data_IF_730773575641
#
_entry.id   IF_730773575641
#
_cell.length_a   1.000
_cell.length_b   1.000
_cell.length_c   1.000
_cell.angle_alpha   90.00
_cell.angle_beta   90.00
_cell.angle_gamma   90.00
#
_symmetry.space_group_name_H-M   'P 1'
#
loop_
_entity.id
_entity.type
_entity.pdbx_description
1 polymer ?
#
# COMPACT_ATOMS: atom_id res chain seq x y z
N UNK A 1 -10.40 22.50 -9.52
CA UNK A 1 -9.70 21.82 -8.15
C UNK A 1 -10.38 22.84 -6.95
N UNK A 2 -10.67 21.88 -5.91
CA UNK A 2 -11.08 22.43 -4.24
C UNK A 2 -9.92 21.62 -3.11
N UNK A 3 -9.00 22.54 -3.34
CA UNK A 3 -7.84 22.61 -2.29
C UNK A 3 -8.73 22.22 -0.73
N UNK A 4 -8.74 20.92 -0.17
CA UNK A 4 -9.68 21.13 1.43
C UNK A 4 -9.50 22.25 2.13
N UNK A 5 -10.42 22.38 3.01
CA UNK A 5 -9.90 23.67 3.89
C UNK A 5 -8.85 23.19 5.27
N UNK A 6 -8.41 22.02 5.08
CA UNK A 6 -7.44 21.95 6.01
C UNK A 6 -6.07 21.69 5.53
N UNK A 7 -5.96 21.78 4.30
CA UNK A 7 -5.08 22.02 3.06
C UNK A 7 -4.44 23.12 3.27
N UNK A 8 -5.53 24.04 3.08
CA UNK A 8 -4.99 25.47 3.24
C UNK A 8 -4.38 25.87 4.61
N UNK A 9 -4.92 25.61 5.58
CA UNK A 9 -4.70 25.85 7.22
C UNK A 9 -2.85 24.99 7.17
N UNK A 10 -3.12 24.27 6.79
CA UNK A 10 -1.35 23.27 6.72
C UNK A 10 -0.63 24.63 5.90
N UNK A 11 -1.17 24.76 4.45
CA UNK A 11 -0.09 25.63 3.79
C UNK A 11 0.15 27.12 4.36
N UNK A 12 -1.11 27.58 5.48
CA UNK A 12 -0.89 29.24 5.69
C UNK A 12 0.55 28.87 7.13
N UNK A 13 0.28 28.22 7.81
CA UNK A 13 1.33 27.64 8.75
C UNK A 13 2.84 27.29 8.39
N UNK A 14 2.36 26.49 7.52
CA UNK A 14 4.10 25.63 6.98
C UNK A 14 4.78 26.28 5.76
N UNK A 15 3.37 26.70 4.74
CA UNK A 15 3.82 26.85 3.36
C UNK A 15 5.47 27.58 3.02
N UNK A 16 5.50 28.76 3.53
CA UNK A 16 6.76 29.26 3.50
C UNK A 16 8.18 28.42 3.70
N UNK A 17 7.97 27.36 4.58
CA UNK A 17 9.37 26.46 4.96
C UNK A 17 9.48 25.37 3.47
N UNK A 18 8.46 24.98 3.01
CA UNK A 18 7.77 24.18 2.08
C UNK A 18 8.43 24.28 0.79
N UNK A 19 7.93 25.68 0.74
CA UNK A 19 8.24 26.69 -0.68
C UNK A 19 9.58 26.69 -1.09
N UNK A 20 10.15 27.13 0.57
CA UNK A 20 11.83 27.57 0.48
C UNK A 20 12.51 26.43 0.05
N UNK A 21 11.82 25.18 0.68
CA UNK A 21 13.20 23.83 0.82
C UNK A 21 12.69 23.10 -0.94
N UNK A 22 11.86 23.28 -1.68
CA UNK A 22 11.14 22.48 -2.81
C UNK A 22 11.77 21.13 -3.04
N UNK A 23 13.19 21.75 -3.09
CA UNK A 23 13.83 20.69 -4.23
C UNK A 23 14.33 19.55 -3.34
N UNK A 24 14.55 20.34 -1.93
CA UNK A 24 15.01 18.48 -1.28
C UNK A 24 13.52 17.41 -1.30
N UNK A 25 12.39 17.67 -1.74
CA UNK A 25 11.40 16.69 -1.16
C UNK A 25 11.02 16.55 -2.96
N UNK A 26 11.99 16.37 -3.95
CA UNK A 26 11.74 15.85 -5.14
C UNK A 26 11.00 14.54 -5.28
N UNK A 27 11.67 13.73 -4.66
CA UNK A 27 10.92 12.13 -4.64
C UNK A 27 9.62 12.41 -3.97
N UNK A 28 9.20 12.93 -3.66
CA UNK A 28 7.66 12.96 -2.95
C UNK A 28 6.86 13.47 -4.01
N UNK A 29 7.50 15.07 -4.72
CA UNK A 29 6.68 15.24 -6.25
C UNK A 29 6.57 14.28 -7.12
N UNK A 30 7.70 13.77 -7.46
CA UNK A 30 7.74 12.45 -8.27
C UNK A 30 6.34 11.44 -7.90
N UNK A 31 6.80 11.27 -6.80
CA UNK A 31 5.27 10.44 -6.28
C UNK A 31 3.83 10.55 -5.95
N UNK A 32 3.26 12.30 -6.27
CA UNK A 32 2.33 12.68 -6.51
C UNK A 32 1.96 13.22 -7.60
N UNK A 33 3.04 13.26 -8.90
CA UNK A 33 2.71 13.39 -9.93
C UNK A 33 2.23 11.97 -10.77
N UNK A 34 3.02 11.30 -10.10
CA UNK A 34 3.30 9.13 -10.11
C UNK A 34 1.02 9.04 -9.91
N UNK A 35 1.42 9.45 -9.06
CA UNK A 35 0.02 9.49 -8.43
C UNK A 35 -1.37 10.02 -8.83
N UNK A 36 -1.08 11.07 -9.93
CA UNK A 36 -1.89 11.90 -10.43
C UNK A 36 -2.46 12.65 -9.55
N UNK A 37 -2.10 12.99 -8.07
CA UNK A 37 -2.68 13.77 -6.94
C UNK A 37 -2.58 15.24 -7.48
N UNK A 38 -3.80 15.52 -8.15
CA UNK A 38 -3.88 17.25 -7.94
C UNK A 38 -3.86 18.67 -6.88
N UNK A 39 -2.73 17.91 -6.02
CA UNK A 39 -2.32 19.00 -4.92
C UNK A 39 -0.86 18.98 -5.40
N UNK A 40 -0.61 20.53 -5.28
CA UNK A 40 0.94 20.73 -5.20
C UNK A 40 1.41 19.86 -3.93
N UNK A 41 2.85 20.15 -4.32
CA UNK A 41 3.66 19.44 -3.21
C UNK A 41 4.24 20.25 -1.80
N UNK A 42 4.35 22.13 -1.85
CA UNK A 42 3.73 22.71 -0.84
C UNK A 42 2.62 22.40 -0.12
N UNK A 43 1.39 22.28 -0.64
CA UNK A 43 0.31 21.78 0.24
C UNK A 43 0.29 20.80 0.46
N UNK A 44 0.60 19.44 -0.03
CA UNK A 44 0.77 18.62 0.21
C UNK A 44 1.40 18.21 2.11
N UNK A 45 3.17 18.33 1.65
CA UNK A 45 3.71 18.95 2.83
C UNK A 45 3.04 19.75 4.09
N UNK A 46 2.82 20.61 3.56
CA UNK A 46 2.47 21.44 4.89
C UNK A 46 1.06 20.58 5.31
N UNK A 47 0.24 19.66 4.60
CA UNK A 47 -0.84 18.86 5.56
C UNK A 47 -0.28 17.80 6.24
N UNK A 48 1.15 17.25 5.77
CA UNK A 48 1.63 16.50 6.48
C UNK A 48 2.19 16.52 8.10
N UNK A 49 2.76 17.76 7.77
CA UNK A 49 3.19 18.41 9.04
C UNK A 49 2.42 18.78 10.44
N UNK A 50 1.12 19.20 9.50
CA UNK A 50 -0.04 19.98 10.24
C UNK A 50 -0.81 18.40 10.65
N UNK A 51 -0.57 17.61 10.39
CA UNK A 51 -1.45 16.09 10.62
C UNK A 51 -0.64 15.58 11.82
N UNK A 52 0.74 15.88 11.59
CA UNK A 52 2.00 15.40 12.56
C UNK A 52 1.65 16.60 14.06
N UNK A 53 1.36 17.27 14.07
CA UNK A 53 1.40 18.09 14.85
C UNK A 53 -0.15 18.13 15.62
N UNK A 54 -1.26 17.91 14.96
CA UNK A 54 -2.02 17.57 15.54
C UNK A 54 -2.25 16.39 16.30
N UNK A 55 -1.65 14.96 15.75
CA UNK A 55 -1.54 13.92 16.59
C UNK A 55 -1.04 14.46 17.57
N UNK A 56 -0.15 15.29 18.12
CA UNK A 56 1.20 15.11 19.28
C UNK A 56 0.30 15.73 20.17
N UNK A 57 -0.34 16.93 19.43
CA UNK A 57 -1.59 17.98 20.56
C UNK A 57 -2.37 16.92 20.96
N UNK A 58 -3.17 15.91 20.29
CA UNK A 58 -4.60 15.59 21.07
C UNK A 58 -3.59 14.22 21.84
N UNK A 59 -2.52 13.35 21.07
CA UNK A 59 -2.20 12.01 22.15
C UNK A 59 -1.02 12.89 23.28
N UNK A 60 -1.03 14.07 23.13
CA UNK A 60 -0.48 14.98 24.37
C UNK A 60 -1.47 15.21 25.51
N UNK A 61 -2.62 15.53 25.43
CA UNK A 61 -3.67 16.24 25.89
C UNK A 61 -4.25 14.67 26.92
N UNK A 62 -4.33 13.29 25.75
CA UNK A 62 -4.70 12.09 26.31
C UNK A 62 -4.07 12.14 27.45
N UNK A 63 -2.56 11.93 27.27
CA UNK A 63 -1.12 11.74 28.18
C UNK A 63 -1.81 12.02 29.39
N UNK A 64 -1.73 13.28 29.68
CA UNK A 64 -1.75 14.49 30.42
C UNK A 64 -3.30 13.71 30.86
N UNK A 65 -4.37 13.54 30.39
CA UNK A 65 -5.55 13.36 31.33
C UNK A 65 -5.16 12.04 31.93
N UNK A 66 -4.43 10.61 31.05
CA UNK A 66 -4.17 9.42 31.68
C UNK A 66 -3.44 9.65 33.11
N UNK A 67 -2.29 10.56 32.88
CA UNK A 67 -1.58 10.97 34.07
C UNK A 67 -2.63 11.17 35.13
N UNK A 68 -2.85 12.29 34.92
CA UNK A 68 -4.07 12.65 36.16
C UNK A 68 -4.84 11.51 36.56
N UNK A 69 -5.20 10.92 36.18
CA UNK A 69 -6.43 9.94 36.30
C UNK A 69 -5.13 8.82 37.16
N UNK A 70 -4.36 8.50 36.77
CA UNK A 70 -3.25 7.17 37.22
C UNK A 70 -2.76 7.85 39.15
N UNK A 71 -2.32 9.00 38.80
CA UNK A 71 -2.20 9.71 39.95
C UNK A 71 -3.34 9.65 41.07
N UNK A 72 -4.99 9.88 40.46
CA UNK A 72 -6.10 10.00 41.67
C UNK A 72 -6.41 8.57 42.19
N UNK A 73 -6.20 7.80 41.30
CA UNK A 73 -6.20 6.33 41.41
C UNK A 73 -5.19 5.36 42.53
N UNK A 74 -4.27 6.54 43.12
CA UNK A 74 -3.20 6.11 43.77
C UNK A 74 -2.48 4.70 43.35
N UNK A 75 -2.24 4.27 42.10
CA UNK A 75 -1.87 3.35 40.96
C UNK A 75 -0.37 3.33 40.83
N UNK A 76 0.11 5.27 40.79
CA UNK A 76 0.97 5.62 40.82
C UNK A 76 1.29 6.80 41.61
N UNK A 77 2.42 6.73 42.22
CA UNK A 77 2.76 7.83 43.94
C UNK A 77 3.61 8.98 42.62
N UNK A 78 3.36 10.02 42.60
CA UNK A 78 4.80 11.14 41.92
C UNK A 78 5.97 11.65 42.78
N UNK A 79 6.73 11.84 42.66
CA UNK A 79 8.05 11.86 43.63
C UNK A 79 8.00 13.28 43.96
N UNK A 80 7.41 12.35 45.83
CA UNK A 80 7.66 13.76 46.69
C UNK A 80 9.26 13.79 47.10
N UNK A 81 10.30 14.59 47.28
CA UNK A 81 11.25 14.50 47.72
C UNK A 81 10.97 14.73 49.27
N UNK A 82 10.87 13.72 50.42
CA UNK A 82 11.38 13.90 51.38
C UNK A 82 12.36 13.87 51.95
N UNK A 83 13.55 14.54 52.77
CA UNK A 83 14.57 14.52 53.35
C UNK A 83 14.85 13.55 54.40
N UNK A 84 13.55 13.31 54.71
CA UNK A 84 13.32 13.17 56.47
C UNK A 84 13.31 11.04 56.12
N UNK A 85 12.73 10.80 55.14
CA UNK A 85 12.82 9.20 55.01
C UNK A 85 14.27 8.72 54.44
N UNK A 86 15.25 9.39 54.65
CA UNK A 86 16.67 8.83 53.79
C UNK A 86 17.20 8.37 54.68
N UNK A 87 17.36 8.44 56.37
CA UNK A 87 18.00 8.17 57.49
C UNK A 87 17.72 7.19 58.10
N UNK A 88 16.39 6.45 58.08
CA UNK A 88 15.73 5.59 58.89
C UNK A 88 15.60 3.71 58.99
N UNK A 89 15.15 3.74 57.59
CA UNK A 89 14.65 1.95 57.20
C UNK A 89 15.53 1.82 55.66
N UNK A 90 16.38 1.06 55.46
CA UNK A 90 17.27 0.75 53.94
C UNK A 90 15.61 -0.38 53.24
N UNK A 91 14.63 -0.14 53.82
CA UNK A 91 13.50 -1.33 52.76
C UNK A 91 12.41 0.01 52.52
N UNK A 92 12.62 1.43 53.55
CA UNK A 92 11.91 2.23 52.78
C UNK A 92 12.50 3.26 51.21
N UNK A 93 14.06 2.98 52.08
CA UNK A 93 14.77 4.03 50.77
C UNK A 93 14.78 3.63 49.31
N UNK A 94 14.53 1.78 49.16
CA UNK A 94 14.71 0.90 48.30
C UNK A 94 13.31 1.63 47.69
N UNK A 95 12.21 1.85 48.42
CA UNK A 95 10.77 1.70 47.71
C UNK A 95 10.83 3.03 47.10
N UNK A 96 11.41 4.32 48.00
CA UNK A 96 11.04 5.25 47.56
C UNK A 96 12.32 5.86 46.07
N UNK A 97 13.17 5.05 45.86
CA UNK A 97 13.35 4.74 44.49
C UNK A 97 12.78 4.37 43.51
N UNK A 98 12.11 3.18 43.84
CA UNK A 98 11.49 2.55 42.23
C UNK A 98 10.49 3.46 42.33
N UNK A 99 9.52 4.51 43.17
CA UNK A 99 8.17 5.17 43.02
C UNK A 99 8.51 6.05 41.64
N UNK A 100 10.33 7.03 42.58
CA UNK A 100 10.93 7.80 41.77
C UNK A 100 10.53 7.68 40.54
N UNK A 101 11.54 6.62 40.16
CA UNK A 101 11.97 6.52 38.64
C UNK A 101 10.84 5.58 38.04
N UNK A 102 9.72 5.11 38.43
CA UNK A 102 8.52 5.07 37.85
C UNK A 102 7.59 6.13 37.17
N UNK A 103 7.78 7.17 38.40
CA UNK A 103 7.04 8.56 37.99
C UNK A 103 8.11 9.25 36.72
N UNK A 104 9.08 9.15 37.12
CA UNK A 104 10.04 9.78 35.72
C UNK A 104 10.23 9.36 34.48
N UNK A 105 9.91 7.66 34.35
CA UNK A 105 9.31 7.05 33.25
C UNK A 105 8.28 7.50 32.90
N UNK A 106 7.52 7.56 33.67
CA UNK A 106 5.64 8.13 32.90
C UNK A 106 5.69 8.96 32.29
N UNK A 107 6.46 9.95 32.79
CA UNK A 107 6.99 11.54 32.68
C UNK A 107 7.50 11.47 30.91
N UNK A 108 8.38 10.42 31.35
CA UNK A 108 9.30 10.63 29.68
C UNK A 108 8.42 9.68 28.84
N UNK A 109 7.81 9.42 29.06
CA UNK A 109 6.96 8.19 27.97
C UNK A 109 5.65 8.87 27.76
N UNK A 110 5.21 9.94 28.83
CA UNK A 110 3.90 10.49 28.64
C UNK A 110 3.96 11.97 27.25
N UNK A 111 5.64 12.77 27.67
CA UNK A 111 6.19 13.31 26.65
C UNK A 111 6.38 13.09 25.83
N UNK A 112 7.81 11.76 25.82
CA UNK A 112 8.08 11.66 24.44
C UNK A 112 7.20 10.94 23.85
N UNK A 113 6.56 9.75 24.48
CA UNK A 113 5.56 9.40 22.96
C UNK A 113 4.85 10.22 22.17
N UNK A 114 4.24 10.87 22.63
CA UNK A 114 3.18 11.85 21.53
C UNK A 114 4.13 12.47 20.81
N UNK A 115 5.11 12.83 20.92
CA UNK A 115 6.24 13.63 20.08
C UNK A 115 6.69 12.62 18.94
N UNK A 116 7.12 11.11 19.54
CA UNK A 116 7.92 9.92 18.66
C UNK A 116 6.73 9.77 17.48
N UNK A 117 5.14 9.69 18.49
CA UNK A 117 3.94 9.02 17.40
C UNK A 117 4.08 10.48 16.42
N UNK A 118 3.21 11.81 16.51
CA UNK A 118 4.08 12.31 15.89
C UNK A 118 4.36 12.55 14.26
N UNK A 119 5.70 12.46 14.65
CA UNK A 119 6.68 12.35 13.68
C UNK A 119 6.61 11.28 13.36
N UNK A 120 5.92 9.73 13.60
CA UNK A 120 5.56 8.48 12.73
C UNK A 120 4.32 9.09 11.73
N UNK A 121 3.17 9.11 12.42
CA UNK A 121 2.47 9.68 11.66
C UNK A 121 2.55 11.12 10.14
N UNK A 122 4.03 12.03 10.44
CA UNK A 122 4.21 12.98 9.52
C UNK A 122 4.87 11.94 8.34
N UNK A 123 5.54 10.87 8.84
CA UNK A 123 6.90 10.05 8.24
C UNK A 123 5.34 9.20 7.15
N UNK A 124 4.72 8.67 7.53
CA UNK A 124 3.30 7.95 7.32
C UNK A 124 3.14 8.70 6.39
N UNK A 125 2.51 9.80 6.31
CA UNK A 125 1.69 10.47 5.28
C UNK A 125 2.31 11.30 4.35
N UNK A 126 3.79 10.94 3.92
CA UNK A 126 4.47 11.38 3.49
C UNK A 126 4.90 10.00 2.19
N UNK A 127 4.29 8.67 2.88
CA UNK A 127 4.13 7.50 1.75
C UNK A 127 2.97 6.86 1.25
N UNK A 128 2.00 7.98 1.66
CA UNK A 128 0.86 7.75 0.69
C UNK A 128 0.87 8.14 -0.77
N UNK A 129 1.41 9.02 -1.27
CA UNK A 129 1.17 9.39 -2.54
C UNK A 129 1.90 8.18 -3.23
N UNK A 130 3.59 7.53 -2.55
CA UNK A 130 4.21 6.10 -2.69
C UNK A 130 3.07 4.75 -3.31
N UNK A 131 1.85 4.61 -2.05
CA UNK A 131 1.08 3.50 -1.86
C UNK A 131 0.21 3.46 -3.18
N UNK A 132 -0.06 4.94 -3.12
CA UNK A 132 -1.19 5.19 -4.49
C UNK A 132 -1.13 5.26 -5.47
N UNK A 133 0.44 5.42 -5.67
CA UNK A 133 1.15 5.75 -7.15
C UNK A 133 1.40 3.76 -7.28
N UNK A 134 2.08 2.97 -6.65
CA UNK A 134 2.33 1.58 -6.82
C UNK A 134 1.04 0.91 -6.83
N UNK A 135 -0.49 1.65 -6.06
CA UNK A 135 -1.98 0.72 -6.86
C UNK A 135 -1.99 1.31 -8.61
N UNK A 136 -1.87 2.31 -8.61
CA UNK A 136 -2.00 2.89 -10.00
C UNK A 136 -1.23 2.55 -10.88
N UNK A 137 0.19 1.81 -10.75
CA UNK A 137 0.97 0.88 -11.38
C UNK A 137 0.59 -0.20 -11.60
N UNK A 138 -0.29 -0.72 -10.41
CA UNK A 138 -1.04 -2.66 -10.89
C UNK A 138 -1.67 -2.55 -11.66
N UNK A 139 -2.75 -1.25 -11.13
CA UNK A 139 -4.26 -1.32 -12.49
C UNK A 139 -3.99 -1.23 -13.74
N UNK A 140 -2.74 -0.23 -13.86
CA UNK A 140 -1.89 0.08 -15.35
C UNK A 140 -1.60 -1.50 -16.24
N UNK A 141 -0.56 -2.48 -15.39
CA UNK A 141 0.01 -3.16 -15.65
C UNK A 141 -1.11 -4.34 -15.95
N UNK A 142 -2.05 -4.27 -15.31
CA UNK A 142 -3.11 -5.23 -15.29
C UNK A 142 -3.83 -5.82 -16.79
N UNK A 143 -4.08 -4.20 -16.93
CA UNK A 143 -4.71 -3.82 -18.44
C UNK A 143 -3.97 -3.48 -19.18
N UNK A 144 -2.62 -3.29 -19.16
CA UNK A 144 -1.66 -2.95 -20.45
C UNK A 144 -1.96 -3.66 -21.50
N UNK A 145 -2.14 -5.02 -21.41
CA UNK A 145 -1.81 -6.25 -22.32
C UNK A 145 -3.00 -5.73 -23.34
N UNK A 146 -3.68 -5.69 -22.35
CA UNK A 146 -5.48 -5.25 -23.41
C UNK A 146 -5.68 -4.17 -23.86
N UNK A 147 -4.89 -2.79 -23.31
CA UNK A 147 -5.22 -1.94 -24.00
C UNK A 147 -4.17 -1.73 -25.41
N UNK A 148 -2.75 -2.56 -24.82
CA UNK A 148 -1.82 -2.47 -26.31
C UNK A 148 -2.42 -3.20 -27.69
N UNK A 149 -3.15 -4.16 -27.20
CA UNK A 149 -4.07 -5.05 -28.18
C UNK A 149 -4.64 -4.32 -28.84
N UNK A 150 -5.62 -3.32 -28.00
CA UNK A 150 -6.25 -2.92 -28.61
C UNK A 150 -5.83 -1.60 -29.75
N UNK A 151 -4.92 -0.80 -29.59
CA UNK A 151 -3.94 0.40 -30.22
C UNK A 151 -3.17 -0.57 -30.97
N UNK A 152 -2.73 -1.84 -31.07
CA UNK A 152 -2.22 -2.71 -32.37
C UNK A 152 -3.53 -2.88 -33.32
N UNK A 153 -4.61 -3.43 -32.89
CA UNK A 153 -5.57 -3.62 -34.04
C UNK A 153 -6.04 -2.08 -34.57
N UNK A 154 -6.36 -1.24 -33.56
CA UNK A 154 -6.83 0.03 -34.35
C UNK A 154 -5.15 0.67 -35.29
N UNK A 155 -4.11 0.18 -35.14
CA UNK A 155 -3.29 0.69 -36.03
C UNK A 155 -3.15 0.17 -37.47
N UNK A 156 -3.36 -1.24 -37.05
CA UNK A 156 -3.58 -2.48 -38.41
C UNK A 156 -4.98 -1.53 -39.09
N UNK A 157 -5.59 -1.39 -38.61
CA UNK A 157 -7.01 -0.73 -39.03
C UNK A 157 -6.66 1.01 -40.02
N UNK A 158 -5.04 1.45 -40.09
CA UNK A 158 -4.91 2.62 -40.64
C UNK A 158 -5.56 3.96 -39.48
N UNK A 159 -5.56 3.61 -38.56
CA UNK A 159 -6.21 4.88 -37.62
C UNK A 159 -4.78 5.16 -36.90
N UNK A 160 -5.09 6.99 -36.81
CA UNK A 160 -3.54 7.59 -36.50
C UNK A 160 -3.79 7.38 -34.82
N UNK A 161 -2.23 7.43 -34.21
CA UNK A 161 -2.36 7.47 -32.90
C UNK A 161 -3.13 8.14 -31.94
N UNK A 162 -2.85 9.45 -32.45
CA UNK A 162 -3.55 10.58 -31.47
C UNK A 162 -4.56 10.42 -31.36
N UNK A 163 -5.86 9.66 -32.81
CA UNK A 163 -7.10 9.21 -32.72
C UNK A 163 -7.18 8.01 -31.64
N UNK A 164 -6.24 7.19 -31.91
CA UNK A 164 -5.91 5.65 -31.15
C UNK A 164 -6.20 5.91 -29.59
N UNK A 165 -5.54 6.70 -29.59
CA UNK A 165 -5.08 7.49 -27.74
C UNK A 165 -6.51 8.12 -27.39
N UNK A 166 -7.23 8.66 -28.02
CA UNK A 166 -8.14 9.31 -28.07
C UNK A 166 -9.58 8.28 -27.41
N UNK A 167 -9.34 7.16 -28.14
CA UNK A 167 -10.22 6.68 -28.19
C UNK A 167 -10.35 5.35 -26.90
N UNK A 168 -9.46 5.58 -26.70
CA UNK A 168 -8.47 4.32 -25.31
C UNK A 168 -8.68 5.90 -24.27
N UNK A 169 -8.57 6.83 -24.14
CA UNK A 169 -8.94 7.88 -23.14
C UNK A 169 -10.46 7.91 -22.78
N UNK A 170 -11.15 7.82 -23.94
CA UNK A 170 -12.36 7.74 -23.49
C UNK A 170 -12.82 6.65 -23.48
N UNK A 171 -12.48 5.08 -23.30
CA UNK A 171 -12.94 3.61 -22.65
C UNK A 171 -12.23 3.16 -21.15
N UNK A 172 -13.01 4.36 -20.16
CA UNK A 172 -12.42 4.26 -18.84
C UNK A 172 -12.71 2.90 -18.53
N UNK A 173 -14.18 2.45 -18.38
CA UNK A 173 -14.71 1.13 -18.15
C UNK A 173 -14.34 -0.11 -18.45
N UNK A 174 -13.55 0.11 -19.66
CA UNK A 174 -12.62 -1.29 -19.81
C UNK A 174 -10.91 -1.01 -19.55
N UNK A 175 -10.59 0.05 -19.81
CA UNK A 175 -8.99 -0.13 -20.06
C UNK A 175 -8.99 0.74 -18.55
N UNK A 176 -9.27 0.90 -17.18
CA UNK A 176 -8.84 1.83 -16.49
C UNK A 176 -8.21 2.75 -16.32
N UNK A 177 -7.20 2.64 -15.43
CA UNK A 177 -5.87 3.44 -15.16
C UNK A 177 -5.19 3.76 -16.89
N UNK A 178 -5.27 3.03 -17.36
CA UNK A 178 -4.59 2.79 -18.47
C UNK A 178 -5.17 4.34 -19.54
N UNK A 179 -6.29 4.12 -19.05
CA UNK A 179 -7.06 5.19 -20.35
C UNK A 179 -7.26 6.65 -19.64
N UNK A 180 -6.88 6.60 -18.10
CA UNK A 180 -6.62 7.73 -17.65
C UNK A 180 -5.13 8.77 -18.18
N UNK A 181 -4.29 7.43 -17.94
CA UNK A 181 -3.26 7.93 -18.57
C UNK A 181 -3.08 8.12 -19.97
N UNK A 182 -3.97 7.82 -21.34
CA UNK A 182 -3.78 7.98 -22.78
C UNK A 182 -5.15 9.86 -22.44
N UNK A 183 -5.63 9.84 -21.59
CA UNK A 183 -6.54 10.64 -21.21
C UNK A 183 -5.35 12.39 -20.76
N UNK A 184 -4.54 12.21 -19.97
CA UNK A 184 -2.99 13.13 -19.64
C UNK A 184 -2.98 13.51 -21.14
N UNK A 185 -2.55 12.05 -21.60
CA UNK A 185 -1.70 12.57 -22.76
C UNK A 185 -2.62 13.44 -24.28
N UNK A 186 -3.95 13.07 -24.73
CA UNK A 186 -4.49 13.62 -25.66
C UNK A 186 -4.82 15.12 -24.35
N UNK A 187 -5.06 15.17 -23.67
CA UNK A 187 -5.00 16.78 -23.20
C UNK A 187 -4.12 17.27 -23.26
N UNK A 188 -2.93 16.61 -22.86
CA UNK A 188 -1.46 17.57 -23.27
C UNK A 188 -1.39 17.87 -24.97
N UNK A 189 -2.41 17.14 -25.87
CA UNK A 189 -1.90 17.80 -27.36
C UNK A 189 -3.13 18.64 -27.78
N UNK A 190 -4.32 18.11 -27.34
CA UNK A 190 -5.81 19.09 -27.66
C UNK A 190 -5.56 20.26 -27.22
N UNK A 191 -5.39 20.25 -25.52
CA UNK A 191 -5.93 21.81 -24.89
C UNK A 191 -4.44 22.45 -24.56
N UNK A 192 -3.33 21.90 -24.86
CA UNK A 192 -2.32 22.74 -24.47
C UNK A 192 -1.05 22.71 -26.04
N UNK A 193 -1.49 21.96 -26.73
CA UNK A 193 -1.24 22.14 -28.08
C UNK A 193 0.05 21.74 -28.80
N UNK A 194 0.45 20.95 -27.42
CA UNK A 194 1.75 20.03 -27.30
C UNK A 194 1.65 19.08 -28.70
N UNK A 195 2.84 19.01 -29.02
CA UNK A 195 2.86 17.56 -29.65
C UNK A 195 3.41 16.57 -29.58
N UNK A 196 2.33 15.24 -29.93
CA UNK A 196 2.17 13.99 -29.75
C UNK A 196 3.68 13.25 -28.75
N UNK A 197 4.95 13.40 -29.19
CA UNK A 197 5.94 12.61 -29.08
C UNK A 197 6.47 13.41 -27.60
N UNK A 198 6.03 15.21 -27.83
CA UNK A 198 6.57 15.69 -26.42
C UNK A 198 5.76 15.44 -25.26
N UNK A 199 4.34 15.13 -25.38
CA UNK A 199 3.34 14.59 -24.84
C UNK A 199 3.54 13.14 -24.22
N UNK A 200 3.53 12.08 -25.26
CA UNK A 200 4.18 10.53 -24.74
C UNK A 200 5.80 10.47 -23.82
N UNK A 201 6.56 11.91 -24.33
CA UNK A 201 7.81 12.07 -23.34
C UNK A 201 7.44 12.48 -21.73
N UNK A 202 6.51 13.80 -21.62
CA UNK A 202 5.75 13.57 -20.42
C UNK A 202 5.64 12.76 -19.47
N UNK A 203 4.42 11.87 -20.57
CA UNK A 203 3.84 10.93 -19.86
C UNK A 203 4.16 9.94 -19.35
N UNK A 204 5.30 9.53 -20.45
CA UNK A 204 6.21 8.36 -20.11
C UNK A 204 7.18 8.89 -18.56
N UNK A 205 7.49 10.20 -18.49
CA UNK A 205 8.34 10.29 -17.08
C UNK A 205 7.57 10.75 -15.58
N UNK A 206 6.38 10.64 -15.72
CA UNK A 206 5.09 10.83 -14.97
C UNK A 206 4.31 9.35 -14.45
N UNK A 207 4.73 8.69 -15.45
CA UNK A 207 3.41 7.76 -15.26
C UNK A 207 4.48 6.57 -14.05
N UNK A 208 3.33 5.81 -13.39
CA UNK A 208 4.17 4.73 -12.61
C UNK A 208 4.38 3.58 -12.73
N UNK A 209 3.78 2.89 -14.19
CA UNK A 209 3.79 1.85 -14.30
C UNK A 209 5.41 2.03 -15.29
N UNK A 210 6.25 1.14 -14.96
CA UNK A 210 7.31 0.92 -15.98
C UNK A 210 7.14 -0.05 -17.14
N UNK A 211 6.58 -0.73 -17.60
CA UNK A 211 5.98 -1.32 -18.92
C UNK A 211 5.29 -0.33 -19.70
N UNK A 212 4.15 0.15 -19.19
CA UNK A 212 3.67 1.32 -19.85
C UNK A 212 4.72 2.64 -20.39
N UNK A 213 5.59 2.99 -19.57
CA UNK A 213 7.05 3.85 -19.59
C UNK A 213 7.64 3.14 -21.32
N UNK A 214 8.07 2.01 -20.74
CA UNK A 214 8.53 1.10 -21.91
C UNK A 214 8.28 0.95 -23.00
N UNK A 215 7.08 0.85 -23.08
CA UNK A 215 6.05 1.11 -24.58
C UNK A 215 5.87 2.18 -25.29
N UNK A 216 5.47 3.51 -24.09
CA UNK A 216 5.77 5.15 -24.73
C UNK A 216 7.07 5.21 -25.18
N UNK A 217 7.91 4.83 -24.74
CA UNK A 217 9.53 5.61 -24.67
C UNK A 217 9.59 4.27 -26.54
N UNK A 218 9.63 3.13 -26.78
CA UNK A 218 9.17 2.91 -27.54
C UNK A 218 8.59 3.27 -28.81
N UNK A 219 7.45 3.39 -29.04
CA UNK A 219 6.76 4.21 -29.50
C UNK A 219 7.04 5.54 -29.86
N UNK A 220 8.01 6.50 -29.31
CA UNK A 220 8.13 7.75 -29.47
C UNK A 220 9.91 6.93 -30.43
N UNK A 221 10.82 6.30 -29.94
CA UNK A 221 12.09 5.98 -30.52
C UNK A 221 11.64 5.50 -32.02
N UNK A 222 10.64 4.90 -32.57
CA UNK A 222 9.94 4.20 -33.77
C UNK A 222 9.33 5.14 -34.75
N UNK A 223 8.85 6.36 -34.10
CA UNK A 223 8.17 7.80 -34.75
C UNK A 223 9.29 8.66 -35.29
N UNK A 224 10.10 8.33 -34.42
CA UNK A 224 11.42 9.31 -34.42
C UNK A 224 12.69 9.10 -35.60
N UNK A 225 12.89 7.25 -35.43
CA UNK A 225 13.53 7.01 -36.64
C UNK A 225 12.73 6.52 -37.91
N UNK A 226 11.30 6.65 -37.59
CA UNK A 226 10.74 6.83 -39.05
C UNK A 226 10.33 5.25 -39.64
N UNK A 227 10.46 4.60 -38.54
CA UNK A 227 10.23 2.85 -38.37
C UNK A 227 8.53 2.84 -38.14
N UNK A 228 8.14 1.63 -39.15
CA UNK A 228 6.60 1.06 -38.55
C UNK A 228 5.85 1.33 -37.48
N UNK A 229 4.67 1.89 -37.38
CA UNK A 229 4.16 1.84 -35.98
C UNK A 229 3.35 0.76 -35.74
N UNK A 230 3.05 0.04 -36.89
CA UNK A 230 1.88 -0.77 -36.85
C UNK A 230 3.01 -2.19 -36.25
N UNK A 231 3.93 -2.11 -36.73
CA UNK A 231 4.71 -3.09 -36.67
C UNK A 231 5.21 -3.57 -34.95
N UNK A 232 5.32 -2.36 -34.20
CA UNK A 232 5.89 -1.99 -33.11
C UNK A 232 4.95 -2.16 -32.19
N UNK A 233 3.67 -1.54 -32.66
CA UNK A 233 2.45 -2.07 -31.88
C UNK A 233 1.88 -3.26 -31.66
N UNK A 234 2.24 -4.15 -32.99
CA UNK A 234 1.54 -5.54 -33.00
C UNK A 234 2.35 -6.42 -32.44
N UNK A 235 4.09 -5.81 -32.25
CA UNK A 235 5.03 -6.97 -31.71
C UNK A 235 5.27 -7.13 -30.10
N UNK A 236 4.77 -5.64 -29.34
CA UNK A 236 4.58 -5.31 -28.42
C UNK A 236 2.68 -5.96 -27.76
N UNK A 237 2.02 -5.89 -28.39
CA UNK A 237 0.76 -6.51 -28.28
C UNK A 237 1.14 -8.01 -27.65
N UNK A 238 1.82 -8.65 -28.72
CA UNK A 238 1.92 -10.23 -28.73
C UNK A 238 2.78 -10.56 -27.44
N UNK A 239 3.99 -9.57 -27.34
CA UNK A 239 4.59 -9.62 -26.10
C UNK A 239 4.19 -9.77 -24.66
N UNK A 240 3.26 -8.46 -24.82
CA UNK A 240 2.62 -8.49 -23.35
C UNK A 240 1.26 -9.46 -23.25
N UNK A 241 1.08 -9.90 -24.27
CA UNK A 241 -0.65 -11.03 -24.23
C UNK A 241 0.78 -12.21 -24.33
N UNK A 242 1.86 -12.82 -24.21
CA UNK A 242 2.52 -13.83 -24.07
C UNK A 242 2.56 -13.72 -22.58
N UNK A 243 3.43 -12.51 -21.79
CA UNK A 243 3.65 -12.41 -20.79
C UNK A 243 2.60 -12.87 -19.76
N UNK A 244 1.32 -11.83 -20.11
CA UNK A 244 0.09 -12.44 -19.37
C UNK A 244 -0.45 -13.89 -19.39
N UNK A 245 -0.42 -14.41 -20.52
CA UNK A 245 -0.46 -15.48 -20.20
C UNK A 245 0.06 -16.69 -19.56
N UNK A 246 1.41 -15.98 -19.69
CA UNK A 246 2.59 -16.90 -18.77
C UNK A 246 2.17 -16.62 -17.13
N UNK A 247 2.05 -15.37 -16.94
CA UNK A 247 1.13 -14.91 -15.51
C UNK A 247 0.32 -15.87 -15.32
N UNK A 248 -0.83 -15.68 -15.73
CA UNK A 248 -2.17 -16.50 -15.70
C UNK A 248 -1.93 -18.01 -15.79
N UNK A 249 -1.18 -18.45 -16.30
CA UNK A 249 -0.41 -19.96 -16.04
C UNK A 249 0.15 -20.07 -15.41
N UNK A 250 1.31 -19.57 -14.75
CA UNK A 250 1.85 -19.80 -13.67
C UNK A 250 0.96 -19.70 -12.16
N UNK A 251 0.29 -18.66 -11.97
CA UNK A 251 -0.62 -18.78 -11.04
C UNK A 251 -1.66 -19.39 -10.96
N UNK A 252 -2.23 -20.85 -11.82
CA UNK A 252 -2.97 -21.62 -12.05
C UNK A 252 -2.18 -22.86 -11.76
N UNK A 253 -0.80 -22.87 -12.02
CA UNK A 253 -0.04 -23.94 -11.56
C UNK A 253 0.51 -23.91 -9.58
N UNK A 254 0.54 -22.89 -9.16
CA UNK A 254 0.42 -22.34 -7.96
C UNK A 254 -1.00 -22.77 -7.44
N UNK A 255 -2.24 -22.12 -7.96
CA UNK A 255 -3.08 -22.93 -7.24
C UNK A 255 -3.64 -24.48 -7.38
N UNK A 256 -2.87 -25.14 -8.25
CA UNK A 256 -3.06 -26.30 -8.43
C UNK A 256 -2.17 -27.22 -7.68
N UNK A 257 -1.05 -26.56 -7.17
CA UNK A 257 0.04 -27.06 -6.20
C UNK A 257 -0.86 -27.04 -4.90
N UNK A 258 -1.02 -25.69 -4.49
CA UNK A 258 -1.65 -25.36 -3.33
C UNK A 258 -2.97 -26.57 -2.83
N UNK A 259 -4.30 -26.59 -4.17
CA UNK A 259 -5.06 -27.67 -4.52
C UNK A 259 -4.81 -28.97 -3.92
N UNK A 260 -3.98 -29.44 -4.60
CA UNK A 260 -3.06 -30.51 -4.66
C UNK A 260 -2.25 -30.86 -2.97
N UNK A 261 -1.85 -29.83 -2.57
CA UNK A 261 -1.35 -30.28 -0.94
C UNK A 261 -2.58 -30.00 0.10
N UNK A 262 -3.80 -29.21 -0.49
CA UNK A 262 -4.93 -29.66 0.43
C UNK A 262 -5.46 -30.78 0.87
N UNK A 263 -5.70 -31.44 -0.69
CA UNK A 263 -6.77 -32.95 -0.54
C UNK A 263 -5.79 -33.92 -0.32
N UNK A 264 -4.08 -34.00 -0.16
CA UNK A 264 -3.41 -34.38 0.40
C UNK A 264 -2.96 -34.72 1.63
N UNK A 265 -3.16 -33.45 2.69
CA UNK A 265 -2.89 -32.98 3.94
C UNK A 265 -4.09 -33.23 4.79
N UNK A 266 -5.02 -32.34 4.15
CA UNK A 266 -6.44 -32.49 5.08
C UNK A 266 -7.86 -33.05 4.64
N UNK A 267 -7.27 -33.76 3.69
CA UNK A 267 -8.71 -35.01 2.74
C UNK A 267 -8.12 -36.11 3.14
N UNK A 268 -7.42 -36.35 2.55
CA UNK A 268 -6.51 -38.39 2.02
C UNK A 268 -5.70 -38.42 4.19
N UNK A 269 -4.98 -37.59 4.54
CA UNK A 269 -4.49 -37.66 5.98
C UNK A 269 -5.09 -38.14 6.52
N UNK A 270 -6.38 -37.18 6.90
CA UNK A 270 -7.31 -36.99 8.35
C UNK A 270 -8.16 -38.60 7.69
N UNK A 271 -8.28 -39.17 6.50
CA UNK A 271 -9.43 -39.43 6.58
C UNK A 271 -8.34 -41.54 6.72
N UNK A 272 -7.54 -41.37 6.06
CA UNK A 272 -6.54 -42.22 6.59
C UNK A 272 -5.93 -42.64 8.51
N UNK A 273 -5.89 -41.71 9.41
CA UNK A 273 -6.23 -41.21 10.82
C UNK A 273 -7.57 -42.12 11.07
N UNK A 274 -8.65 -42.02 10.46
CA UNK A 274 -10.04 -41.66 10.43
C UNK A 274 -10.52 -42.96 10.79
N UNK A 275 -10.09 -44.08 9.55
CA UNK A 275 -10.13 -45.06 9.59
C UNK A 275 -9.55 -46.07 10.65
N UNK A 276 -8.44 -45.35 10.53
CA UNK A 276 -7.10 -46.57 11.48
C UNK A 276 -7.68 -45.91 13.03
N UNK A 277 -8.31 -45.15 13.65
CA UNK A 277 -8.71 -44.89 15.00
C UNK A 277 -9.93 -45.72 15.34
N UNK A 278 -10.79 -45.51 14.11
CA UNK A 278 -11.75 -46.15 14.21
C UNK A 278 -12.01 -48.40 14.38
N UNK A 279 -10.70 -48.54 13.36
CA UNK A 279 -10.44 -49.86 13.72
C UNK A 279 -9.94 -50.10 15.10
N UNK A 280 -8.57 -49.12 15.49
CA UNK A 280 -8.33 -49.74 16.65
C UNK A 280 -9.33 -49.25 17.69
N UNK A 281 -10.48 -48.37 17.72
CA UNK A 281 -11.42 -48.06 18.52
C UNK A 281 -12.51 -49.30 18.59
N UNK A 282 -12.46 -50.19 17.43
CA UNK A 282 -13.09 -51.57 17.72
C UNK A 282 -12.85 -52.57 19.00
N UNK A 283 -11.40 -52.28 18.18
CA UNK A 283 -10.12 -53.81 19.38
C UNK A 283 -10.34 -52.98 20.27
N UNK A 284 -10.81 -52.17 21.27
CA UNK A 284 -10.86 -51.29 22.32
C UNK A 284 -10.04 -50.43 22.54
N UNK A 285 -8.88 -50.57 21.88
CA UNK A 285 -7.69 -49.46 22.02
C UNK A 285 -7.50 -48.30 21.97
N UNK A 286 -8.12 -47.73 20.94
CA UNK A 286 -8.53 -46.07 20.83
C UNK A 286 -9.40 -45.01 21.52
N UNK A 287 -9.31 -43.82 21.63
CA UNK A 287 -10.01 -42.54 22.46
C UNK A 287 -10.46 -42.06 21.39
N UNK A 288 -11.93 -41.91 21.87
CA UNK A 288 -12.93 -41.29 20.12
C UNK A 288 -12.29 -39.74 20.86
N UNK A 289 -11.66 -39.41 21.77
CA UNK A 289 -11.07 -38.20 21.25
C UNK A 289 -10.37 -37.78 20.50
N UNK A 290 -9.37 -38.13 20.34
CA UNK A 290 -8.28 -38.18 19.03
C UNK A 290 -9.37 -37.44 17.78
N UNK A 291 -10.22 -38.67 17.69
CA UNK A 291 -11.83 -38.47 16.41
C UNK A 291 -11.58 -37.05 16.23
N UNK A 292 -12.75 -36.97 17.58
CA UNK A 292 -13.28 -35.90 17.38
C UNK A 292 -12.46 -34.77 17.47
N UNK A 293 -11.45 -34.50 18.03
CA UNK A 293 -10.29 -33.22 17.44
C UNK A 293 -9.97 -33.06 16.37
N UNK A 294 -9.77 -33.75 15.03
CA UNK A 294 -9.29 -34.17 14.19
C UNK A 294 -10.37 -33.68 13.14
N UNK A 295 -12.16 -34.01 13.32
CA UNK A 295 -13.14 -33.45 12.57
C UNK A 295 -13.46 -32.19 12.77
N UNK A 296 -13.81 -32.08 13.69
CA UNK A 296 -14.55 -30.78 14.74
C UNK A 296 -13.16 -29.28 14.51
N UNK A 297 -12.24 -30.45 15.02
CA UNK A 297 -10.99 -29.26 14.78
C UNK A 297 -9.58 -28.98 13.74
N UNK A 298 -9.15 -30.07 13.50
CA UNK A 298 -8.46 -30.11 12.72
C UNK A 298 -8.69 -29.88 10.98
N UNK A 299 -9.62 -30.54 10.28
CA UNK A 299 -10.31 -30.19 9.31
C UNK A 299 -10.87 -28.98 9.16
N UNK A 300 -11.73 -28.23 9.89
CA UNK A 300 -12.56 -27.07 9.18
C UNK A 300 -11.39 -25.92 9.80
N UNK A 301 -9.95 -25.97 10.58
CA UNK A 301 -9.03 -24.78 10.99
C UNK A 301 -8.35 -25.33 9.85
N UNK A 302 -7.77 -26.41 8.96
CA UNK A 302 -7.00 -26.10 7.95
C UNK A 302 -7.96 -25.83 6.94
N UNK A 303 -8.98 -26.09 6.29
CA UNK A 303 -10.03 -25.51 5.56
C UNK A 303 -9.86 -23.92 5.64
N UNK A 304 -10.10 -23.04 6.74
CA UNK A 304 -9.86 -21.89 7.27
C UNK A 304 -8.29 -21.63 6.47
N UNK A 305 -7.11 -22.20 6.54
CA UNK A 305 -6.30 -21.53 6.59
C UNK A 305 -6.05 -21.41 5.35
N UNK A 306 -6.82 -22.47 4.49
CA UNK A 306 -6.93 -22.82 3.09
C UNK A 306 -7.25 -21.75 2.08
N UNK A 307 -8.22 -21.51 2.82
CA UNK A 307 -9.23 -19.95 2.46
C UNK A 307 -8.31 -18.69 2.29
N UNK A 308 -7.88 -18.83 3.30
CA UNK A 308 -6.92 -17.27 3.34
C UNK A 308 -5.79 -17.32 2.63
N UNK A 309 -5.01 -18.62 2.27
CA UNK A 309 -3.98 -18.75 1.63
C UNK A 309 -4.26 -18.93 0.00
N UNK A 310 -5.39 -19.01 -0.33
CA UNK A 310 -5.90 -18.93 -1.70
C UNK A 310 -6.22 -17.08 -1.65
N UNK A 311 -6.86 -16.73 -1.01
CA UNK A 311 -7.52 -15.03 -1.16
C UNK A 311 -5.90 -14.39 -0.89
N UNK A 312 -5.23 -14.86 -0.20
CA UNK A 312 -3.71 -13.67 -0.45
C UNK A 312 -2.98 -13.71 -1.60
N UNK A 313 -2.96 -14.94 -2.22
CA UNK A 313 -2.05 -15.36 -3.69
C UNK A 313 -3.20 -14.62 -4.69
N UNK A 314 -4.78 -15.26 -4.61
CA UNK A 314 -5.54 -14.96 -5.91
C UNK A 314 -5.14 -12.96 -6.09
N UNK A 315 -4.76 -12.61 -7.46
CA UNK A 315 -4.88 -11.38 -7.54
C UNK A 315 -6.11 -10.58 -7.87
N UNK A 316 -6.31 -9.63 -6.81
CA UNK A 316 -7.48 -8.53 -7.13
C UNK A 316 -7.05 -8.25 -8.62
N UNK A 317 -7.82 -8.16 -9.60
CA UNK A 317 -8.44 -7.81 -10.71
C UNK A 317 -9.52 -7.05 -10.74
#
# INVERSE_FOLDING_TARGET
MKISFYQKIGHKVFGNYFNKNRDNYHHIKKNIDKARMSIPIDYWMSSAALSGLLTTITMLTVSIILMILMGNLNIVSYPSLSLTELFNNTNQFINEIIVNLKGFILILVGIGGPIILGFIIYFLFQLIPRIKASGRAREIDALLPYAINYISAMAGAGVTPVETFKLLASSKDIYGEVSVEAKYLIRDTEMFGKDIISSMRSISKTTPSGNFQDFLQGTITTITSGGNLETYFKSKADQFMRENRRTQKEFLETLGLIGESYVTAFVAGPLFIIVMVVVMSMMGGASLIILYLIIYGGIPFGSVIFVLLVDIISPEV
#
